data_IF_867856184828
#
_entry.id   IF_867856184828
#
_cell.length_a   1.000
_cell.length_b   1.000
_cell.length_c   1.000
_cell.angle_alpha   90.00
_cell.angle_beta   90.00
_cell.angle_gamma   90.00
#
_symmetry.space_group_name_H-M   'P 1'
#
loop_
_entity.id
_entity.type
_entity.pdbx_description
1 polymer ?
#
# COMPACT_ATOMS: atom_id res chain seq x y z
N UNK A 1 -1.87 17.84 12.46
CA UNK A 1 -2.16 17.17 10.95
C UNK A 1 -2.48 15.64 11.24
N UNK A 2 -3.92 14.90 10.72
CA UNK A 2 -4.38 13.98 10.91
C UNK A 2 -4.14 13.15 9.69
N UNK A 3 -3.28 12.79 9.76
CA UNK A 3 -3.16 11.07 8.72
C UNK A 3 -4.51 10.45 7.99
N UNK A 4 -5.08 10.96 6.96
CA UNK A 4 -5.98 10.03 6.96
C UNK A 4 -5.88 8.78 6.03
N UNK A 5 -4.95 7.90 6.39
CA UNK A 5 -4.11 7.33 5.76
C UNK A 5 -5.10 5.94 5.56
N UNK A 6 -6.32 5.57 6.21
CA UNK A 6 -7.25 4.52 5.79
C UNK A 6 -8.52 4.82 5.95
N UNK A 7 -9.80 5.16 4.75
CA UNK A 7 -10.93 5.08 4.99
C UNK A 7 -11.89 3.77 4.74
N UNK A 8 -12.51 3.58 5.87
CA UNK A 8 -13.33 2.39 5.85
C UNK A 8 -14.60 2.18 4.79
N UNK A 9 -14.56 1.29 3.76
CA UNK A 9 -16.08 1.50 2.78
C UNK A 9 -17.24 1.10 3.93
N UNK A 10 -17.84 2.20 4.22
CA UNK A 10 -18.98 2.11 5.10
C UNK A 10 -19.86 0.91 5.31
N UNK A 11 -19.91 0.51 3.92
CA UNK A 11 -20.86 -0.59 4.05
C UNK A 11 -20.45 -1.90 3.82
N UNK A 12 -18.83 -2.42 3.54
CA UNK A 12 -18.83 -3.79 3.19
C UNK A 12 -17.33 -3.80 4.38
N UNK A 13 -16.99 -2.75 5.09
CA UNK A 13 -15.69 -2.95 6.12
C UNK A 13 -14.74 -3.09 5.60
N UNK A 14 -14.19 -2.93 4.61
CA UNK A 14 -13.02 -2.80 3.92
C UNK A 14 -12.58 -1.43 4.26
N UNK A 15 -10.64 -2.16 4.32
CA UNK A 15 -10.32 -0.99 4.85
C UNK A 15 -9.98 -0.33 2.94
N UNK A 16 -10.28 0.92 3.04
CA UNK A 16 -9.67 1.34 1.55
C UNK A 16 -8.15 2.11 1.64
N UNK A 17 -7.15 1.73 1.67
CA UNK A 17 -6.07 2.44 1.97
C UNK A 17 -5.58 2.89 1.03
N UNK A 18 -6.09 4.45 0.59
CA UNK A 18 -6.12 5.51 0.02
C UNK A 18 -4.66 6.12 0.26
N UNK A 19 -3.80 5.25 -0.45
CA UNK A 19 -2.49 5.34 0.75
C UNK A 19 -1.64 6.78 0.28
N UNK A 20 -1.47 7.13 1.43
CA UNK A 20 -0.78 8.22 2.08
C UNK A 20 0.68 8.03 1.13
N UNK A 21 1.09 9.01 0.16
CA UNK A 21 2.15 8.70 -0.55
C UNK A 21 3.26 8.92 0.48
N UNK A 22 3.10 9.23 1.37
CA UNK A 22 4.52 9.05 2.71
C UNK A 22 4.51 7.91 3.09
N UNK A 23 3.23 6.82 2.92
CA UNK A 23 3.25 5.79 3.68
C UNK A 23 4.04 5.01 2.74
N UNK A 24 3.60 5.26 1.14
CA UNK A 24 4.32 4.47 0.12
C UNK A 24 5.90 4.62 0.11
N UNK A 25 5.96 5.68 0.23
CA UNK A 25 7.70 6.30 0.04
C UNK A 25 8.32 5.56 1.37
N UNK A 26 7.92 5.82 2.55
CA UNK A 26 8.04 4.96 3.35
C UNK A 26 8.32 3.57 3.42
N UNK A 27 7.43 2.67 2.80
CA UNK A 27 7.62 1.53 2.93
C UNK A 27 8.47 0.97 1.71
N UNK A 28 8.86 1.72 0.65
CA UNK A 28 9.96 1.54 -0.24
C UNK A 28 10.85 1.73 0.49
N UNK A 29 11.31 3.02 0.98
CA UNK A 29 12.68 3.12 1.83
C UNK A 29 13.26 1.79 3.03
N UNK A 30 11.99 1.33 3.76
CA UNK A 30 12.27 0.64 4.42
C UNK A 30 12.42 -0.78 3.94
N UNK A 31 12.22 -1.20 2.34
CA UNK A 31 12.09 -2.29 1.62
C UNK A 31 13.94 -2.21 0.84
N UNK A 32 14.21 -0.82 0.69
CA UNK A 32 15.27 -0.32 0.46
C UNK A 32 16.66 -0.77 1.49
N UNK A 33 16.28 -0.38 2.75
CA UNK A 33 17.31 -0.65 3.64
C UNK A 33 17.23 -1.85 4.43
N UNK A 34 15.95 -2.18 4.57
CA UNK A 34 16.06 -4.01 5.12
C UNK A 34 15.75 -4.64 3.79
N UNK A 35 16.30 -5.03 2.89
CA UNK A 35 16.13 -6.27 1.94
C UNK A 35 15.84 -7.21 3.09
N UNK A 36 14.88 -8.26 2.53
CA UNK A 36 14.99 -9.95 2.70
C UNK A 36 15.64 -10.54 2.50
N UNK A 37 16.41 -11.62 3.38
CA UNK A 37 17.67 -12.23 2.95
C UNK A 37 17.40 -13.20 1.86
N UNK A 38 18.34 -12.96 0.93
CA UNK A 38 18.05 -13.42 -0.57
C UNK A 38 17.63 -12.60 -1.71
N UNK A 39 17.42 -11.41 -1.15
CA UNK A 39 16.99 -10.74 -2.19
C UNK A 39 17.95 -9.81 -2.27
N UNK A 40 17.68 -9.03 -3.37
CA UNK A 40 18.80 -7.57 -3.39
C UNK A 40 17.35 -6.34 -3.33
N UNK A 41 18.07 -5.32 -2.82
CA UNK A 41 17.67 -4.18 -2.47
C UNK A 41 16.55 -3.81 -3.85
N UNK A 42 17.23 -3.92 -5.27
CA UNK A 42 16.02 -3.29 -6.17
C UNK A 42 15.02 -4.50 -6.39
N UNK A 43 14.97 -5.97 -6.38
CA UNK A 43 14.10 -6.82 -5.90
C UNK A 43 13.09 -6.71 -4.57
N UNK A 44 13.32 -6.17 -3.62
CA UNK A 44 12.54 -6.30 -2.28
C UNK A 44 11.89 -4.98 -3.03
N UNK A 45 12.42 -3.78 -3.44
CA UNK A 45 11.52 -2.77 -3.74
C UNK A 45 10.47 -3.17 -4.61
N UNK A 46 10.79 -3.46 -5.67
CA UNK A 46 9.96 -4.29 -6.87
C UNK A 46 8.85 -4.97 -6.26
N UNK A 47 9.05 -6.28 -5.11
CA UNK A 47 8.02 -7.16 -4.46
C UNK A 47 7.36 -6.12 -4.05
N UNK A 48 8.01 -5.15 -3.09
CA UNK A 48 6.76 -4.23 -2.34
C UNK A 48 5.90 -2.88 -3.01
N UNK A 49 6.33 -2.64 -4.33
CA UNK A 49 5.78 -2.22 -4.95
C UNK A 49 4.59 -2.63 -5.85
N UNK A 50 5.00 -4.09 -6.06
CA UNK A 50 3.91 -4.80 -6.34
C UNK A 50 2.66 -4.81 -5.84
N UNK A 51 2.92 -5.30 -4.85
CA UNK A 51 2.08 -5.49 -3.53
C UNK A 51 1.37 -4.32 -3.43
N UNK A 52 1.84 -3.35 -2.94
CA UNK A 52 1.39 -1.89 -2.98
C UNK A 52 0.23 -1.10 -4.26
N UNK A 53 0.21 -2.24 -5.27
CA UNK A 53 0.09 -1.94 -6.64
C UNK A 53 -1.33 -2.77 -6.72
N UNK A 54 -1.10 -3.92 -5.61
CA UNK A 54 -2.08 -4.83 -5.84
C UNK A 54 -3.18 -3.96 -4.74
N UNK A 55 -3.15 -3.42 -3.83
CA UNK A 55 -4.01 -2.90 -2.87
C UNK A 55 -4.44 -1.83 -3.42
N UNK A 56 -5.94 -2.50 -3.58
CA UNK A 56 -6.88 -1.19 -4.18
C UNK A 56 -7.45 0.00 -3.60
N UNK A 57 -7.43 0.77 -4.22
CA UNK A 57 -7.91 2.21 -3.56
C UNK A 57 -9.54 1.99 -3.93
N UNK A 58 -9.96 0.98 -3.87
CA UNK A 58 -11.39 0.79 -4.41
C UNK A 58 -11.99 -0.55 -3.50
N UNK A 59 -13.46 -0.47 -3.55
CA UNK A 59 -13.56 -1.57 -2.84
C UNK A 59 -14.12 -2.53 -3.83
N UNK A 60 -13.96 -3.81 -4.18
CA UNK A 60 -14.46 -4.75 -5.21
C UNK A 60 -15.87 -4.92 -4.75
N UNK A 61 -16.70 -4.67 -4.20
CA UNK A 61 -17.76 -4.82 -3.68
C UNK A 61 -18.84 -3.56 -4.09
N UNK A 62 -18.13 -2.39 -3.87
CA UNK A 62 -18.58 -1.31 -4.22
C UNK A 62 -18.66 -1.20 -6.02
N UNK A 63 -20.43 -0.33 -6.25
CA UNK A 63 -20.40 -0.44 -8.00
C UNK A 63 -19.38 0.40 -8.12
N UNK A 64 -18.90 0.40 -9.91
CA UNK A 64 -17.48 1.62 -9.99
C UNK A 64 -18.82 2.52 -10.43
N UNK A 65 -18.34 3.84 -9.71
CA UNK A 65 -19.36 5.17 -9.51
C UNK A 65 -18.66 5.87 -11.29
#
# INVERSE_FOLDING_TARGET
MTAHAIHECEYHGWAKDRADSHARDHAVEVAWQHPPAGLSRDAAVAEVREVLDSIGDSCPECPPG
#
